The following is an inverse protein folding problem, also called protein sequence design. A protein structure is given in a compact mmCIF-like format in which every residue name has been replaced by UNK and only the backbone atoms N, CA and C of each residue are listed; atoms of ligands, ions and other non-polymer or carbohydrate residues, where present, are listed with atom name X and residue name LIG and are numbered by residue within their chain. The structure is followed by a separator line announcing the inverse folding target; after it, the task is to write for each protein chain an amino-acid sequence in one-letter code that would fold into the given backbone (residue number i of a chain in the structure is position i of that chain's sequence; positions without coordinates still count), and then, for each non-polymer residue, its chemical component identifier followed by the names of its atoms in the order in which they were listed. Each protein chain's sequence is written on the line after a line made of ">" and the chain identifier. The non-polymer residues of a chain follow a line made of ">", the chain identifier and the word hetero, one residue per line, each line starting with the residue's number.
data_IF_125521328371
#
_entry.id   IF_125521328371
#
_cell.length_a   1.000
_cell.length_b   1.000
_cell.length_c   1.000
_cell.angle_alpha   90.00
_cell.angle_beta   90.00
_cell.angle_gamma   90.00
#
_symmetry.space_group_name_H-M   'P 1'
#
loop_
_entity.id
_entity.type
_entity.pdbx_description
1 polymer ?
#
# COMPACT_ATOMS: atom_id res chain seq x y z
N UNK A 1 23.46 -20.96 14.68
CA UNK A 1 22.00 -20.25 15.15
C UNK A 1 22.14 -18.67 15.01
N UNK A 2 23.26 -17.68 15.50
CA UNK A 2 22.87 -16.60 14.87
C UNK A 2 22.90 -15.92 13.26
N UNK A 3 23.72 -16.67 12.63
CA UNK A 3 23.86 -16.54 11.16
C UNK A 3 22.07 -16.87 10.88
N UNK A 4 21.76 -17.65 10.96
CA UNK A 4 20.51 -18.43 10.66
C UNK A 4 19.34 -17.23 11.18
N UNK A 5 19.43 -16.78 12.36
CA UNK A 5 18.86 -15.26 12.48
C UNK A 5 19.31 -13.97 11.99
N UNK A 6 20.08 -13.78 11.60
CA UNK A 6 20.36 -12.44 10.85
C UNK A 6 19.73 -12.61 9.21
N UNK A 7 20.19 -13.92 8.94
CA UNK A 7 19.32 -14.00 7.33
C UNK A 7 17.73 -13.88 7.64
N UNK A 8 17.22 -14.43 8.45
CA UNK A 8 16.07 -14.47 8.49
C UNK A 8 15.27 -13.06 8.65
N UNK A 9 15.89 -12.13 9.54
CA UNK A 9 15.17 -10.61 9.82
C UNK A 9 15.70 -9.78 8.52
N UNK A 10 17.16 -9.89 7.76
CA UNK A 10 17.32 -9.25 6.29
C UNK A 10 15.92 -9.92 5.60
N UNK A 11 16.04 -10.92 5.58
CA UNK A 11 14.34 -11.31 4.69
C UNK A 11 13.74 -10.54 4.93
N UNK A 12 13.11 -11.10 6.27
CA UNK A 12 11.51 -10.35 6.68
C UNK A 12 11.83 -8.72 6.36
N UNK A 13 12.70 -8.17 6.97
CA UNK A 13 12.96 -6.49 6.13
C UNK A 13 12.38 -6.03 4.77
N UNK A 14 13.93 -7.23 4.05
CA UNK A 14 13.43 -6.75 2.76
C UNK A 14 12.22 -7.11 2.02
N UNK A 15 11.20 -8.15 2.40
CA UNK A 15 9.74 -8.64 2.10
C UNK A 15 9.32 -7.36 2.77
N UNK A 16 8.99 -6.90 3.78
CA UNK A 16 8.43 -5.75 4.58
C UNK A 16 8.39 -4.83 3.18
N UNK A 17 9.60 -4.12 2.94
CA UNK A 17 9.83 -2.58 2.53
C UNK A 17 9.65 -3.29 1.12
N UNK A 18 9.50 -4.52 0.37
CA UNK A 18 8.67 -4.37 -0.79
C UNK A 18 7.20 -4.18 -1.19
N UNK A 19 6.61 -5.00 -0.05
CA UNK A 19 5.18 -4.66 0.49
C UNK A 19 5.15 -2.78 0.46
N UNK A 20 5.71 -2.58 1.45
CA UNK A 20 5.73 -0.62 2.04
C UNK A 20 5.71 0.18 0.70
N UNK A 21 6.87 -0.25 0.09
CA UNK A 21 7.25 1.27 -0.77
C UNK A 21 5.92 0.53 -2.45
N UNK A 22 5.96 -0.63 -2.80
CA UNK A 22 4.89 -1.13 -3.20
C UNK A 22 3.30 -0.55 -3.45
N UNK A 23 2.91 0.11 -1.67
CA UNK A 23 1.94 0.49 -1.49
C UNK A 23 2.19 2.28 -1.18
N UNK A 24 3.34 2.57 -0.87
CA UNK A 24 3.17 3.82 -0.59
C UNK A 24 3.38 4.76 -1.90
N UNK A 25 4.81 4.35 -2.55
CA UNK A 25 5.32 4.91 -3.72
C UNK A 25 4.08 4.62 -5.04
N UNK A 26 3.99 3.34 -5.37
CA UNK A 26 3.23 3.37 -6.32
C UNK A 26 1.84 3.21 -6.30
N UNK A 27 0.99 2.73 -5.22
CA UNK A 27 -0.39 2.48 -5.23
C UNK A 27 -1.01 4.08 -4.74
N UNK A 28 -0.18 4.56 -3.89
CA UNK A 28 -0.78 6.09 -3.00
C UNK A 28 -0.22 7.09 -4.23
N UNK A 29 1.23 7.17 -4.25
CA UNK A 29 1.78 8.63 -4.65
C UNK A 29 1.44 8.42 -5.90
N UNK A 30 1.96 7.14 -6.83
CA UNK A 30 2.22 7.33 -8.18
C UNK A 30 0.60 6.70 -8.98
N UNK A 31 0.15 5.98 -8.33
CA UNK A 31 -1.26 5.75 -9.65
C UNK A 31 -2.60 6.48 -9.02
N UNK A 32 -2.62 6.54 -7.31
CA UNK A 32 -3.70 6.82 -6.82
C UNK A 32 -3.87 8.51 -7.07
N UNK A 33 -2.57 9.11 -6.63
CA UNK A 33 -2.76 10.45 -7.00
C UNK A 33 -1.65 11.49 -7.42
N UNK A 34 -1.19 10.17 -8.74
CA UNK A 34 -0.26 11.19 -9.85
C UNK A 34 0.55 12.08 -9.64
N UNK A 35 1.64 11.97 -8.21
CA UNK A 35 2.45 12.77 -7.65
C UNK A 35 3.89 12.69 -7.93
N UNK A 36 3.99 10.90 -8.63
CA UNK A 36 5.07 10.52 -9.06
C UNK A 36 4.79 9.73 -10.10
N UNK A 37 5.53 9.82 -10.91
CA UNK A 37 5.54 9.61 -12.57
C UNK A 37 6.76 8.42 -12.75
N UNK A 38 6.19 7.58 -12.71
CA UNK A 38 7.07 5.91 -12.39
C UNK A 38 7.64 5.73 -13.79
N UNK A 39 8.67 5.25 -14.21
CA UNK A 39 8.96 4.48 -15.73
C UNK A 39 8.69 3.59 -15.63
N UNK A 40 7.79 2.62 -17.03
CA UNK A 40 6.91 1.58 -16.93
C UNK A 40 7.60 0.42 -16.49
N UNK A 41 8.82 0.35 -16.87
CA UNK A 41 9.60 -1.56 -16.24
C UNK A 41 9.53 -0.85 -14.90
N UNK A 42 9.64 0.00 -13.86
CA UNK A 42 9.79 0.55 -12.16
C UNK A 42 8.22 0.07 -11.72
N UNK A 43 7.22 0.57 -12.73
CA UNK A 43 6.02 0.20 -12.30
C UNK A 43 5.56 -0.96 -12.35
N UNK A 44 5.89 -2.11 -12.94
CA UNK A 44 5.95 -2.81 -13.24
C UNK A 44 6.28 -4.05 -12.28
N UNK A 45 7.63 -3.63 -12.17
CA UNK A 45 8.63 -4.16 -10.53
C UNK A 45 7.83 -3.90 -9.33
N UNK A 46 7.01 -2.61 -8.86
CA UNK A 46 6.11 -2.34 -7.95
C UNK A 46 4.58 -3.20 -8.33
N UNK A 47 4.75 -3.47 -9.71
CA UNK A 47 3.12 -4.52 -9.64
C UNK A 47 3.44 -6.11 -9.35
N UNK A 48 4.31 -6.17 -9.78
CA UNK A 48 4.76 -7.71 -9.39
C UNK A 48 4.99 -7.73 -7.72
N UNK A 49 5.87 -6.94 -6.77
CA UNK A 49 6.05 -6.92 -5.48
C UNK A 49 4.69 -6.60 -5.10
N UNK A 50 3.38 -6.13 -5.34
CA UNK A 50 2.35 -5.69 -4.97
C UNK A 50 1.47 -7.11 -5.15
N UNK A 51 1.37 -7.44 -5.93
CA UNK A 51 1.02 -9.48 -6.15
C UNK A 51 1.65 -10.53 -5.33
N UNK A 52 2.99 -9.86 -5.12
CA UNK A 52 3.36 -11.42 -3.92
C UNK A 52 3.77 -10.98 -3.05
N UNK A 53 3.20 -10.18 -2.34
CA UNK A 53 3.30 -9.68 -0.85
C UNK A 53 1.91 -9.44 -0.41
N UNK A 54 1.05 -8.48 -1.32
CA UNK A 54 -0.14 -8.45 -0.70
C UNK A 54 -1.59 -8.78 -1.16
N UNK A 55 -1.60 -9.55 -2.52
CA UNK A 55 -2.69 -9.75 -3.37
C UNK A 55 -3.46 -8.74 -3.78
N UNK A 56 -3.38 -7.29 -3.50
CA UNK A 56 -4.35 -6.16 -3.35
C UNK A 56 -4.42 -5.83 -4.92
N UNK A 57 -5.50 -5.47 -4.97
CA UNK A 57 -6.06 -4.95 -6.23
C UNK A 57 -6.24 -3.23 -6.19
N UNK A 58 -5.11 -3.37 -7.41
CA UNK A 58 -4.79 -1.95 -7.44
C UNK A 58 -6.13 -1.06 -8.13
N UNK A 59 -7.09 -1.64 -8.82
CA UNK A 59 -7.98 -0.51 -9.16
C UNK A 59 -9.60 -0.54 -7.86
N UNK A 60 -9.72 -1.27 -6.93
CA UNK A 60 -10.12 -1.23 -5.72
C UNK A 60 -9.67 -0.50 -4.52
N UNK A 61 -7.92 -0.53 -4.37
CA UNK A 61 -7.65 0.29 -3.38
C UNK A 61 -7.17 1.83 -3.96
N UNK A 62 -7.32 1.86 -5.08
CA UNK A 62 -7.08 3.33 -5.85
C UNK A 62 -8.56 4.18 -5.59
N UNK A 63 -9.18 3.22 -5.67
CA UNK A 63 -11.02 3.92 -5.54
C UNK A 63 -11.74 3.83 -3.92
N UNK A 64 -10.95 3.17 -3.18
CA UNK A 64 -11.06 3.51 -1.56
C UNK A 64 -10.38 4.59 -1.33
N UNK A 65 -9.30 4.40 -1.59
CA UNK A 65 -8.33 5.65 -1.06
C UNK A 65 -8.90 7.11 -1.94
N UNK A 66 -9.16 6.75 -2.58
CA UNK A 66 -10.03 8.51 -3.78
C UNK A 66 -10.99 8.39 -3.26
N UNK A 67 -11.80 7.46 -2.49
CA UNK A 67 -13.50 7.50 -1.39
C UNK A 67 -12.99 8.72 -0.27
N UNK A 68 -12.14 7.92 0.40
CA UNK A 68 -11.80 8.38 1.74
C UNK A 68 -11.48 10.11 1.60
N UNK A 69 -10.40 9.95 0.52
CA UNK A 69 -9.90 11.95 0.04
C UNK A 69 -11.05 12.63 0.02
N UNK A 70 -12.19 12.22 -0.79
CA UNK A 70 -13.28 12.58 -1.37
C UNK A 70 -14.19 13.13 -0.19
N UNK A 71 -14.48 12.22 0.94
CA UNK A 71 -15.56 12.68 1.87
C UNK A 71 -14.57 12.63 3.37
N UNK A 72 -13.48 12.98 3.72
CA UNK A 72 -13.05 12.47 4.89
C UNK A 72 -13.90 13.00 5.77
N UNK A 73 -13.43 11.93 6.89
CA UNK A 73 -14.60 12.04 8.59
C UNK A 73 -15.85 12.70 7.89
N UNK A 74 -16.82 11.86 6.94
CA UNK A 74 -17.82 12.27 6.67
C UNK A 74 -18.88 10.98 6.02
N UNK A 75 -19.98 11.24 5.63
CA UNK A 75 -20.75 10.05 5.52
C UNK A 75 -19.98 9.97 3.99
N UNK A 76 -19.53 8.32 4.03
CA UNK A 76 -19.30 7.53 2.88
C UNK A 76 -17.50 7.50 2.78
N UNK A 77 -16.45 8.04 3.83
CA UNK A 77 -15.58 7.48 4.11
C UNK A 77 -15.73 6.26 4.51
N UNK A 78 -14.66 5.50 3.40
CA UNK A 78 -15.16 4.06 3.91
C UNK A 78 -13.92 3.58 5.25
N UNK A 79 -13.22 4.37 5.93
CA UNK A 79 -12.43 4.41 7.02
C UNK A 79 -12.58 5.54 8.21
N UNK A 80 -13.30 5.99 8.08
CA UNK A 80 -13.44 7.52 9.05
C UNK A 80 -13.66 6.67 10.40
N UNK A 81 -12.64 7.13 11.73
CA UNK A 81 -12.61 6.80 12.45
C UNK A 81 -13.53 7.16 13.64
N UNK A 82 -13.65 8.63 13.51
CA UNK A 82 -14.33 9.66 13.88
C UNK A 82 -15.68 9.06 13.98
N UNK A 83 -16.18 8.53 12.75
CA UNK A 83 -17.57 8.18 12.29
C UNK A 83 -18.46 6.68 12.80
N UNK A 84 -17.17 5.77 12.51
CA UNK A 84 -17.49 4.19 13.28
C UNK A 84 -17.09 3.97 14.06
N UNK A 85 -15.84 4.64 15.06
CA UNK A 85 -14.79 4.07 16.32
C UNK A 85 -13.60 3.78 15.68
N UNK A 86 -12.54 3.54 16.81
CA UNK A 86 -11.43 3.28 16.44
C UNK A 86 -11.20 1.93 15.88
N UNK A 87 -12.15 0.98 16.46
CA UNK A 87 -11.77 0.01 16.49
C UNK A 87 -13.04 -1.15 15.35
N UNK A 88 -13.17 -0.55 14.46
CA UNK A 88 -14.29 -0.85 13.91
C UNK A 88 -13.95 -0.25 11.94
N UNK A 89 -13.05 0.23 11.84
CA UNK A 89 -12.18 0.77 10.53
C UNK A 89 -11.09 0.42 10.45
#
# INVERSE_FOLDING_TARGET
>A
MTSSLVLALVAAAVVVQIAVFSTTIYLHRSVTHRAVTLHPAVALLFRMGLWLTTGIVVKQWVAVHRKHHAFPDEEGDPHSPHLAGFWSV
#
